data_IF_891130509935
#
_entry.id   IF_891130509935
#
_cell.length_a   1.000
_cell.length_b   1.000
_cell.length_c   1.000
_cell.angle_alpha   90.00
_cell.angle_beta   90.00
_cell.angle_gamma   90.00
#
_symmetry.space_group_name_H-M   'P 1'
#
loop_
_entity.id
_entity.type
_entity.pdbx_description
1 polymer ?
#
# COMPACT_ATOMS: atom_id res chain seq x y z
N UNK A 1 57.13 46.49 -29.68
CA UNK A 1 57.91 46.03 -30.99
C UNK A 1 57.39 46.25 -32.34
N UNK A 2 57.94 47.27 -33.26
CA UNK A 2 57.02 47.42 -34.45
C UNK A 2 57.68 46.63 -35.63
N UNK A 3 56.97 47.13 -36.73
CA UNK A 3 56.72 46.72 -38.47
C UNK A 3 56.32 45.41 -38.84
N UNK A 4 55.06 45.79 -39.91
CA UNK A 4 55.12 46.00 -41.11
C UNK A 4 55.75 45.58 -41.92
N UNK A 5 54.94 44.62 -42.87
CA UNK A 5 54.77 44.30 -44.26
C UNK A 5 53.54 44.56 -44.96
N UNK A 6 53.47 45.67 -45.93
CA UNK A 6 52.69 45.12 -46.94
C UNK A 6 52.97 44.40 -48.26
N UNK A 7 51.58 43.53 -48.89
CA UNK A 7 51.69 43.62 -50.29
C UNK A 7 50.05 43.46 -51.20
N UNK A 8 50.11 44.53 -51.88
CA UNK A 8 48.79 44.76 -52.69
C UNK A 8 49.09 43.72 -53.98
N UNK A 9 47.65 43.11 -54.85
CA UNK A 9 47.39 43.22 -55.94
C UNK A 9 45.93 42.78 -55.84
N UNK A 10 45.24 43.62 -56.28
CA UNK A 10 44.58 44.27 -57.47
C UNK A 10 43.73 43.58 -58.33
N UNK A 11 42.51 44.15 -58.59
CA UNK A 11 41.76 44.09 -59.60
C UNK A 11 41.02 42.73 -60.29
N UNK A 12 39.58 43.54 -61.09
CA UNK A 12 38.66 42.69 -62.02
C UNK A 12 37.06 42.47 -60.72
N UNK A 13 36.43 43.54 -60.33
CA UNK A 13 34.89 44.00 -61.31
C UNK A 13 34.16 42.25 -61.90
N UNK A 14 33.16 42.37 -61.40
CA UNK A 14 31.79 42.61 -61.89
C UNK A 14 31.33 42.37 -61.12
N UNK A 15 29.72 43.11 -61.32
CA UNK A 15 28.83 43.31 -60.96
C UNK A 15 27.75 42.52 -61.18
N UNK A 16 27.49 41.76 -60.50
CA UNK A 16 26.31 41.11 -60.75
C UNK A 16 25.05 41.23 -60.19
N UNK A 17 23.66 42.07 -60.62
CA UNK A 17 22.29 42.39 -59.60
C UNK A 17 21.70 41.43 -59.62
N UNK A 18 21.22 41.05 -58.72
CA UNK A 18 20.31 39.38 -58.45
C UNK A 18 19.62 39.93 -57.92
N UNK A 19 18.32 39.99 -57.95
CA UNK A 19 17.10 40.49 -57.02
C UNK A 19 17.23 39.62 -56.18
N UNK A 20 16.94 40.24 -55.02
CA UNK A 20 16.65 39.14 -53.96
C UNK A 20 14.99 39.05 -53.66
N UNK A 21 14.79 37.79 -54.26
CA UNK A 21 13.24 37.28 -54.59
C UNK A 21 13.41 36.72 -52.58
N UNK A 22 12.12 37.67 -52.02
CA UNK A 22 11.61 37.30 -50.73
C UNK A 22 10.78 35.82 -50.69
N UNK A 23 11.85 34.75 -50.27
CA UNK A 23 11.09 33.77 -49.50
C UNK A 23 10.43 33.83 -48.83
N UNK A 24 9.08 34.00 -49.11
CA UNK A 24 8.56 34.04 -47.62
C UNK A 24 8.67 32.32 -47.21
N UNK A 25 9.23 32.15 -46.01
CA UNK A 25 8.65 30.96 -45.20
C UNK A 25 7.18 30.50 -44.63
N UNK A 26 6.44 29.89 -45.02
CA UNK A 26 5.26 29.45 -44.38
C UNK A 26 6.19 28.18 -43.77
N UNK A 27 5.79 28.72 -41.77
CA UNK A 27 5.59 27.82 -40.98
C UNK A 27 4.30 27.07 -41.11
N UNK A 28 3.99 25.75 -41.76
CA UNK A 28 3.29 25.09 -41.79
C UNK A 28 2.61 24.72 -40.27
N UNK A 29 1.50 25.30 -40.00
CA UNK A 29 0.91 24.73 -38.54
C UNK A 29 0.58 23.31 -38.91
N UNK A 30 1.32 22.60 -38.37
CA UNK A 30 0.96 21.15 -38.07
C UNK A 30 0.05 21.46 -36.55
N UNK A 31 -1.08 20.91 -36.73
CA UNK A 31 -2.50 21.00 -35.60
C UNK A 31 -2.20 19.90 -34.65
N UNK A 32 -2.03 19.78 -33.17
CA UNK A 32 -1.65 18.38 -32.99
C UNK A 32 -2.75 17.63 -32.70
N UNK A 33 -2.64 16.86 -33.61
CA UNK A 33 -3.62 15.41 -33.59
C UNK A 33 -3.67 15.13 -32.11
N UNK A 34 -4.94 15.13 -31.69
CA UNK A 34 -5.01 14.75 -30.23
C UNK A 34 -4.83 12.96 -30.24
N UNK A 35 -4.39 12.13 -30.10
CA UNK A 35 -4.15 10.92 -30.16
C UNK A 35 -5.31 10.81 -29.86
N UNK A 36 -6.30 9.74 -29.69
CA UNK A 36 -7.38 8.96 -28.67
C UNK A 36 -7.13 8.51 -27.21
N UNK A 37 -7.58 9.16 -26.94
CA UNK A 37 -7.44 9.13 -24.92
C UNK A 37 -7.54 7.47 -25.20
N UNK A 38 -6.63 6.60 -24.87
CA UNK A 38 -6.56 4.90 -24.41
C UNK A 38 -7.58 4.77 -23.27
N UNK A 39 -8.94 4.46 -23.55
CA UNK A 39 -9.76 4.10 -22.30
C UNK A 39 -9.11 3.45 -21.34
N UNK A 40 -8.91 3.87 -20.30
CA UNK A 40 -8.67 3.10 -18.86
C UNK A 40 -8.68 1.42 -18.95
N UNK A 41 -8.13 0.55 -18.87
CA UNK A 41 -8.17 -0.77 -19.06
C UNK A 41 -9.47 -1.19 -17.66
N UNK A 42 -10.42 -2.12 -18.80
CA UNK A 42 -11.13 -2.65 -17.73
C UNK A 42 -10.98 -2.70 -16.39
N UNK A 43 -11.48 -2.17 -15.32
CA UNK A 43 -11.06 -2.77 -14.02
C UNK A 43 -11.00 -4.44 -13.71
N UNK A 44 -10.39 -5.02 -13.10
CA UNK A 44 -10.36 -6.30 -13.32
C UNK A 44 -11.60 -6.88 -12.35
N UNK A 45 -12.45 -7.98 -12.66
CA UNK A 45 -13.40 -8.46 -11.81
C UNK A 45 -13.13 -8.30 -10.81
N UNK A 46 -14.15 -7.72 -9.68
CA UNK A 46 -13.80 -7.46 -7.91
C UNK A 46 -13.46 -9.38 -7.54
N UNK A 47 -12.31 -9.56 -6.96
CA UNK A 47 -11.76 -11.22 -6.69
C UNK A 47 -12.68 -11.45 -5.97
N UNK A 48 -13.41 -12.05 -5.67
CA UNK A 48 -13.39 -12.44 -4.13
C UNK A 48 -12.71 -13.14 -3.41
N UNK A 49 -12.82 -12.45 -2.10
CA UNK A 49 -11.75 -12.46 -0.74
C UNK A 49 -11.72 -13.26 -0.72
N UNK A 50 -10.13 -14.04 -0.98
CA UNK A 50 -10.13 -15.44 -0.11
C UNK A 50 -9.87 -15.39 1.20
N UNK A 51 -10.91 -15.28 2.16
CA UNK A 51 -10.94 -15.06 3.65
C UNK A 51 -10.40 -16.45 4.17
N UNK A 52 -9.15 -16.65 5.01
CA UNK A 52 -8.98 -17.61 5.95
C UNK A 52 -9.65 -18.16 7.07
N UNK A 53 -9.79 -19.21 7.05
CA UNK A 53 -10.06 -19.67 8.06
C UNK A 53 -9.48 -19.95 9.34
N UNK A 54 -9.88 -20.23 10.93
CA UNK A 54 -9.18 -20.84 11.54
C UNK A 54 -8.42 -22.14 11.28
N UNK A 55 -7.70 -21.99 11.89
CA UNK A 55 -6.71 -23.80 12.03
C UNK A 55 -7.74 -24.70 12.66
N UNK A 56 -7.65 -26.16 12.30
CA UNK A 56 -8.33 -27.02 13.47
C UNK A 56 -7.51 -27.16 14.92
N UNK A 57 -6.27 -26.64 14.90
CA UNK A 57 -5.56 -26.69 16.00
C UNK A 57 -5.63 -25.56 16.81
N UNK A 58 -5.32 -25.86 17.74
CA UNK A 58 -5.16 -24.64 19.10
C UNK A 58 -3.89 -24.36 19.57
N UNK A 59 -3.13 -23.17 19.95
CA UNK A 59 -1.74 -22.86 20.77
C UNK A 59 -1.56 -24.03 21.89
N UNK A 60 -0.53 -24.30 21.86
CA UNK A 60 -0.18 -25.55 23.33
C UNK A 60 -0.74 -24.92 24.91
N UNK A 61 -1.47 -25.13 25.53
CA UNK A 61 -1.66 -24.75 27.07
C UNK A 61 -3.35 -23.96 26.46
N UNK A 62 -3.61 -23.60 25.71
CA UNK A 62 -5.31 -23.16 25.55
C UNK A 62 -6.31 -23.91 25.53
N UNK A 63 -7.07 -24.02 26.09
CA UNK A 63 -8.85 -24.52 26.37
C UNK A 63 -9.05 -24.27 24.63
N UNK A 64 -9.87 -25.27 24.21
CA UNK A 64 -10.64 -24.82 22.47
C UNK A 64 -11.80 -24.16 22.58
N UNK A 65 -12.05 -23.00 22.53
CA UNK A 65 -13.19 -22.22 22.49
C UNK A 65 -14.28 -23.06 21.48
N UNK A 66 -15.51 -22.89 21.84
CA UNK A 66 -16.79 -23.11 21.43
C UNK A 66 -17.02 -23.28 19.76
N UNK A 67 -16.36 -21.74 19.57
CA UNK A 67 -16.06 -21.39 17.84
C UNK A 67 -14.65 -21.68 17.80
N UNK A 68 -14.58 -22.15 16.20
CA UNK A 68 -12.66 -21.69 16.32
C UNK A 68 -12.38 -20.80 16.05
N UNK A 69 -11.38 -19.91 16.58
CA UNK A 69 -11.18 -18.75 16.30
C UNK A 69 -9.38 -18.75 15.93
N UNK A 70 -8.81 -19.68 16.40
CA UNK A 70 -7.71 -19.78 16.47
C UNK A 70 -7.06 -20.07 15.17
N UNK A 71 -5.81 -19.02 14.34
CA UNK A 71 -5.03 -19.74 13.04
C UNK A 71 -3.49 -19.39 13.31
N UNK A 72 -3.35 -20.87 12.98
CA UNK A 72 -1.61 -20.77 13.59
C UNK A 72 -0.67 -22.07 12.43
N UNK A 73 0.45 -21.56 12.66
CA UNK A 73 1.11 -22.66 12.47
C UNK A 73 2.00 -23.83 13.46
N UNK A 74 1.80 -24.17 14.60
CA UNK A 74 2.75 -24.60 15.34
C UNK A 74 3.59 -23.33 16.52
N UNK A 75 4.41 -22.66 15.48
CA UNK A 75 5.30 -21.60 16.33
C UNK A 75 4.68 -20.32 16.72
N UNK A 76 3.95 -19.23 15.29
CA UNK A 76 2.81 -18.47 16.09
C UNK A 76 1.59 -19.13 15.70
N UNK A 77 0.58 -18.10 16.18
CA UNK A 77 -0.50 -18.34 16.41
C UNK A 77 -1.38 -16.29 16.43
N UNK A 78 -2.34 -16.41 15.96
CA UNK A 78 -3.22 -15.23 16.35
C UNK A 78 -4.69 -15.84 16.38
N UNK A 79 -5.23 -15.12 16.30
CA UNK A 79 -7.32 -14.95 16.45
C UNK A 79 -7.68 -14.21 15.41
N UNK A 80 -8.55 -14.95 14.61
CA UNK A 80 -9.39 -14.06 13.81
C UNK A 80 -10.72 -13.37 14.02
N UNK A 81 -11.28 -12.37 13.66
CA UNK A 81 -12.72 -12.31 13.61
C UNK A 81 -13.43 -13.30 13.19
N UNK A 82 -14.69 -13.09 13.46
CA UNK A 82 -15.76 -13.89 13.11
C UNK A 82 -15.87 -13.94 11.81
N UNK A 83 -15.91 -15.73 11.30
CA UNK A 83 -16.19 -15.32 9.46
C UNK A 83 -14.83 -14.86 9.03
N UNK A 84 -13.63 -14.64 9.69
CA UNK A 84 -12.58 -13.65 9.24
C UNK A 84 -12.59 -12.39 8.16
N UNK A 85 -14.32 -11.31 8.79
CA UNK A 85 -14.33 -10.48 8.67
C UNK A 85 -14.19 -9.74 9.65
N UNK A 86 -13.88 -8.07 9.94
CA UNK A 86 -13.56 -7.25 10.47
C UNK A 86 -14.77 -6.19 10.30
N UNK A 87 -15.90 -5.63 10.89
CA UNK A 87 -16.59 -5.03 10.61
C UNK A 87 -16.34 -3.80 11.14
N UNK A 88 -16.45 -2.87 10.82
CA UNK A 88 -16.22 -1.36 11.70
C UNK A 88 -17.75 -0.22 11.34
N UNK A 89 -18.38 -0.86 12.28
CA UNK A 89 -19.94 -0.56 12.45
C UNK A 89 -20.27 0.55 13.64
N UNK A 90 -21.41 1.63 13.44
CA UNK A 90 -21.44 2.38 14.55
C UNK A 90 -21.79 1.80 15.94
N UNK A 91 -20.12 2.01 17.20
CA UNK A 91 -20.75 1.38 18.86
C UNK A 91 -20.24 0.30 18.36
N UNK A 92 -19.47 -0.50 17.19
CA UNK A 92 -19.18 -1.81 17.32
C UNK A 92 -17.01 -1.58 17.67
N UNK A 93 -16.61 -2.73 17.56
CA UNK A 93 -15.58 -3.10 18.14
C UNK A 93 -14.49 -1.95 17.41
N UNK A 94 -13.25 -1.79 17.93
CA UNK A 94 -11.91 -0.91 16.92
C UNK A 94 -11.95 0.62 16.47
N UNK A 95 -11.37 1.10 16.25
CA UNK A 95 -11.65 2.62 15.57
C UNK A 95 -11.16 3.57 14.19
N UNK A 96 -11.83 4.46 14.11
CA UNK A 96 -11.33 5.48 13.02
C UNK A 96 -9.94 6.12 13.56
N UNK A 97 -9.24 6.43 12.68
CA UNK A 97 -8.07 7.81 12.88
C UNK A 97 -8.70 8.57 12.25
N UNK A 98 -8.10 9.73 12.35
CA UNK A 98 -8.86 11.43 11.70
C UNK A 98 -8.39 11.02 10.36
N UNK A 99 -7.20 10.50 9.84
CA UNK A 99 -7.08 9.83 8.22
C UNK A 99 -8.15 9.11 8.03
N UNK A 100 -8.74 8.31 7.85
CA UNK A 100 -9.67 7.54 7.78
C UNK A 100 -9.49 5.89 7.76
N UNK A 101 -8.29 5.84 8.19
CA UNK A 101 -7.74 3.97 8.21
C UNK A 101 -8.42 3.93 9.63
N UNK A 102 -8.56 2.37 9.60
CA UNK A 102 -8.96 1.75 10.14
C UNK A 102 -8.50 0.49 11.28
N UNK A 103 -8.63 1.10 12.35
CA UNK A 103 -7.76 0.06 13.48
C UNK A 103 -8.25 -0.97 14.31
N UNK A 104 -8.34 -1.84 14.24
CA UNK A 104 -8.46 -3.38 14.89
C UNK A 104 -7.83 -3.71 15.66
N UNK A 105 -7.79 -4.50 17.17
CA UNK A 105 -7.23 -5.10 18.00
C UNK A 105 -6.62 -6.76 17.29
N UNK A 106 -5.82 -6.76 17.19
CA UNK A 106 -4.98 -8.98 17.17
C UNK A 106 -4.33 -9.17 18.49
N UNK A 107 -4.30 -9.98 18.44
CA UNK A 107 -4.01 -10.97 19.51
C UNK A 107 -2.97 -11.81 18.64
N UNK A 108 -1.28 -12.15 18.97
CA UNK A 108 -0.66 -12.64 18.64
C UNK A 108 0.31 -13.52 19.49
N UNK A 109 0.12 -14.65 19.11
CA UNK A 109 0.93 -15.82 20.25
C UNK A 109 2.16 -16.57 19.87
N UNK A 110 3.40 -16.40 20.12
CA UNK A 110 4.36 -16.96 19.79
C UNK A 110 5.15 -17.81 20.84
N UNK A 111 5.77 -19.14 20.22
CA UNK A 111 6.11 -20.55 20.56
C UNK A 111 7.18 -20.46 20.51
N UNK A 112 8.12 -19.62 19.63
CA UNK A 112 9.55 -19.38 19.34
C UNK A 112 9.93 -17.97 19.81
N UNK A 113 11.11 -17.68 20.15
CA UNK A 113 12.12 -16.30 20.19
C UNK A 113 11.70 -15.49 19.06
N UNK A 114 11.71 -14.30 19.53
CA UNK A 114 11.51 -13.20 18.17
C UNK A 114 11.25 -12.07 19.00
N UNK A 115 10.92 -10.40 17.83
CA UNK A 115 10.19 -9.87 17.88
C UNK A 115 8.96 -9.80 17.00
N UNK A 116 7.82 -9.86 17.28
CA UNK A 116 6.31 -9.82 15.88
C UNK A 116 6.88 -8.49 15.04
N UNK A 117 6.74 -8.51 13.98
CA UNK A 117 6.52 -7.98 12.61
C UNK A 117 5.30 -8.10 12.36
N UNK A 118 4.20 -6.70 12.10
CA UNK A 118 3.16 -7.57 10.70
C UNK A 118 3.23 -6.81 9.82
N UNK A 119 3.08 -7.44 8.92
CA UNK A 119 2.96 -6.28 7.52
C UNK A 119 1.63 -6.63 6.63
N UNK A 120 1.18 -5.95 5.71
CA UNK A 120 -0.35 -6.52 4.96
C UNK A 120 -0.79 -5.81 3.94
N UNK A 121 -1.11 -6.32 2.41
CA UNK A 121 -1.14 -5.54 1.47
C UNK A 121 -2.52 -5.95 0.86
N UNK A 122 -3.47 -4.52 -0.10
CA UNK A 122 -4.74 -4.67 -0.35
C UNK A 122 -4.61 -5.89 -1.60
N UNK A 123 -5.36 -6.99 -1.41
CA UNK A 123 -5.65 -7.85 -2.44
C UNK A 123 -6.57 -7.59 -3.84
N UNK A 124 -7.21 -6.79 -3.36
CA UNK A 124 -8.86 -6.20 -4.21
C UNK A 124 -8.57 -5.02 -4.90
N UNK A 125 -7.47 -4.12 -4.66
CA UNK A 125 -7.20 -2.65 -5.11
C UNK A 125 -5.96 -2.11 -4.78
N UNK A 126 -5.59 -0.90 -5.27
CA UNK A 126 -4.50 -0.33 -4.87
C UNK A 126 -5.11 0.17 -3.10
N UNK A 127 -3.85 0.60 -2.13
CA UNK A 127 -3.99 0.72 -1.10
C UNK A 127 -2.15 0.90 -0.42
N UNK A 128 -1.90 1.61 0.31
CA UNK A 128 -0.60 1.57 0.58
C UNK A 128 -0.67 0.38 2.13
N UNK A 129 0.50 -0.05 2.52
CA UNK A 129 0.44 -1.39 3.10
C UNK A 129 0.04 -0.99 4.42
N UNK A 130 -0.84 -1.62 5.03
CA UNK A 130 -1.37 -1.39 6.68
C UNK A 130 -0.20 -1.25 7.29
N UNK A 131 -0.35 -0.35 8.49
CA UNK A 131 0.29 -0.38 9.74
C UNK A 131 0.26 -1.30 11.07
N UNK A 132 1.07 -1.62 11.51
CA UNK A 132 1.09 -2.57 12.48
C UNK A 132 1.72 -1.50 13.60
N UNK A 133 0.30 -1.32 15.40
CA UNK A 133 1.07 -0.91 16.53
C UNK A 133 1.52 -1.60 17.11
N UNK A 134 2.74 -2.88 17.84
CA UNK A 134 2.73 -3.60 18.45
C UNK A 134 3.21 -3.12 20.26
N UNK A 135 2.32 -3.60 20.81
CA UNK A 135 3.34 -3.62 22.20
C UNK A 135 3.50 -5.14 22.22
N UNK A 136 4.31 -5.50 23.74
CA UNK A 136 4.66 -6.93 24.07
C UNK A 136 4.25 -7.12 25.59
N UNK A 137 3.54 -8.31 26.08
CA UNK A 137 2.69 -8.15 27.47
C UNK A 137 3.20 -9.56 27.61
N UNK A 138 2.69 -10.46 29.04
CA UNK A 138 2.89 -11.45 29.35
C UNK A 138 0.93 -11.96 29.40
N UNK A 139 0.48 -13.32 29.56
CA UNK A 139 -0.56 -13.44 30.32
C UNK A 139 0.00 -14.97 30.45
N UNK A 140 -0.51 -15.12 32.06
CA UNK A 140 -0.25 -16.60 32.55
C UNK A 140 1.35 -16.96 32.42
N UNK A 141 2.11 -15.96 32.18
CA UNK A 141 3.87 -16.60 32.35
C UNK A 141 4.24 -16.69 30.50
N UNK A 142 3.12 -16.93 29.77
CA UNK A 142 3.33 -16.80 28.59
C UNK A 142 3.38 -14.99 27.23
N UNK A 143 4.37 -15.34 26.75
CA UNK A 143 4.66 -14.53 25.95
C UNK A 143 3.37 -13.85 24.50
N UNK A 144 2.65 -12.72 24.64
CA UNK A 144 2.07 -12.32 23.71
C UNK A 144 1.97 -10.91 22.80
N UNK A 145 1.60 -10.90 22.35
CA UNK A 145 1.71 -9.52 21.45
C UNK A 145 -0.04 -8.82 20.74
N UNK A 146 -0.29 -8.33 21.67
CA UNK A 146 -1.22 -7.46 21.06
C UNK A 146 -1.01 -6.10 20.31
N UNK A 147 -1.45 -6.60 19.32
CA UNK A 147 -1.67 -5.70 17.94
C UNK A 147 -2.62 -4.79 17.87
N UNK A 148 -2.35 -3.36 16.96
CA UNK A 148 -3.22 -2.70 16.72
C UNK A 148 -3.31 -3.32 15.31
N UNK A 149 -3.66 -3.84 13.90
CA UNK A 149 -3.69 -3.64 12.44
C UNK A 149 -4.75 -2.26 12.00
N UNK A 150 -3.64 -1.46 11.36
CA UNK A 150 -4.26 -0.36 11.13
C UNK A 150 -4.48 -0.26 9.60
N UNK A 151 -5.71 -0.30 8.99
CA UNK A 151 -5.80 -0.32 7.30
C UNK A 151 -6.38 0.80 6.81
N UNK A 152 -5.51 1.30 5.65
CA UNK A 152 -5.53 2.43 5.14
C UNK A 152 -7.13 2.60 4.57
N UNK A 153 -7.98 1.54 4.18
CA UNK A 153 -9.72 0.96 3.68
C UNK A 153 -9.80 0.05 4.18
N UNK A 154 -10.98 0.11 4.34
CA UNK A 154 -11.73 -1.17 3.65
C UNK A 154 -11.60 -1.88 2.72
N UNK A 155 -11.69 -3.43 1.96
CA UNK A 155 -11.15 -3.86 1.06
C UNK A 155 -10.73 -5.32 1.70
N UNK A 156 -10.31 -6.41 0.71
CA UNK A 156 -9.42 -7.48 1.07
C UNK A 156 -7.76 -7.56 1.10
N UNK A 157 -7.86 -7.90 2.47
CA UNK A 157 -6.07 -7.88 3.07
C UNK A 157 -5.56 -9.00 3.07
N UNK A 158 -4.04 -9.17 2.61
CA UNK A 158 -3.63 -10.42 3.41
C UNK A 158 -2.61 -9.81 4.16
N UNK A 159 -2.66 -10.41 5.24
CA UNK A 159 -2.09 -9.99 6.45
C UNK A 159 -0.46 -11.42 6.48
N UNK A 160 0.48 -10.62 6.85
CA UNK A 160 1.48 -11.90 7.18
C UNK A 160 2.29 -11.40 8.70
N UNK A 161 2.06 -11.97 9.81
CA UNK A 161 2.92 -11.72 10.83
C UNK A 161 4.03 -12.59 10.98
N UNK A 162 5.57 -12.00 11.26
CA UNK A 162 6.44 -13.15 11.31
C UNK A 162 7.27 -12.67 12.96
N UNK A 163 7.71 -13.74 13.48
CA UNK A 163 8.49 -14.02 14.71
C UNK A 163 9.42 -14.99 14.39
N UNK A 164 10.99 -14.59 14.58
CA UNK A 164 12.16 -15.40 14.37
C UNK A 164 12.07 -15.53 12.76
N UNK A 165 12.02 -17.07 13.06
CA UNK A 165 12.09 -17.76 11.08
C UNK A 165 10.83 -17.89 10.44
N UNK A 166 9.83 -17.58 11.84
CA UNK A 166 8.32 -18.24 11.08
C UNK A 166 7.46 -17.38 10.95
N UNK A 167 6.61 -17.82 9.91
CA UNK A 167 5.54 -16.18 9.41
C UNK A 167 4.37 -17.20 9.26
N UNK A 168 3.23 -16.39 9.51
CA UNK A 168 2.19 -16.95 9.97
C UNK A 168 1.21 -16.10 8.49
N UNK A 169 0.67 -16.46 7.64
CA UNK A 169 -0.36 -15.35 6.66
C UNK A 169 -1.62 -15.44 6.95
N UNK A 170 -2.61 -14.95 6.75
CA UNK A 170 -3.84 -14.80 6.65
C UNK A 170 -4.82 -13.85 5.78
N UNK A 171 -5.62 -14.03 5.30
CA UNK A 171 -6.44 -12.71 4.50
C UNK A 171 -7.73 -12.91 5.32
N UNK A 172 -8.03 -11.48 5.44
CA UNK A 172 -9.30 -11.13 6.13
C UNK A 172 -10.09 -10.02 5.51
N UNK A 173 -11.38 -9.56 5.41
CA UNK A 173 -12.40 -8.59 4.20
C UNK A 173 -12.72 -7.79 5.51
N UNK A 174 -12.03 -6.61 5.23
CA UNK A 174 -12.25 -5.16 6.05
C UNK A 174 -13.25 -4.52 5.93
N UNK A 175 -14.80 -4.20 6.24
CA UNK A 175 -16.31 -3.78 5.92
C UNK A 175 -15.90 -2.30 6.92
N UNK A 176 -16.55 -1.42 6.50
CA UNK A 176 -17.07 0.16 6.65
C UNK A 176 -17.90 0.12 6.46
N UNK A 177 -19.09 0.39 8.13
CA UNK A 177 -20.53 0.58 7.89
C UNK A 177 -20.79 1.81 8.57
N UNK A 178 -21.21 2.89 7.62
CA UNK A 178 -21.30 4.56 8.10
C UNK A 178 -20.53 4.74 8.26
N UNK A 179 -19.96 5.98 9.38
CA UNK A 179 -18.96 6.10 9.76
C UNK A 179 -18.00 5.49 10.84
N UNK A 180 -18.16 4.09 10.76
CA UNK A 180 -17.53 3.18 11.73
C UNK A 180 -17.58 3.29 12.85
N UNK A 181 -16.88 3.00 13.96
CA UNK A 181 -16.87 3.12 15.78
C UNK A 181 -16.89 4.63 15.67
N UNK A 182 -17.28 5.15 16.96
CA UNK A 182 -17.66 6.29 17.41
C UNK A 182 -16.27 6.62 18.66
N UNK A 183 -15.53 5.71 19.09
CA UNK A 183 -14.51 5.41 19.75
C UNK A 183 -13.19 5.99 18.83
N UNK A 184 -12.70 7.09 19.77
CA UNK A 184 -11.32 7.52 19.01
C UNK A 184 -10.04 7.31 20.48
N UNK A 185 -9.26 6.51 20.00
CA UNK A 185 -8.14 6.68 20.87
C UNK A 185 -7.32 7.90 21.05
N UNK A 186 -6.88 8.63 21.83
CA UNK A 186 -6.25 9.88 22.22
C UNK A 186 -5.24 9.66 21.23
N UNK A 187 -4.91 10.85 20.73
CA UNK A 187 -4.00 11.33 19.20
C UNK A 187 -3.20 10.78 20.74
N UNK A 188 -1.86 10.38 19.88
CA UNK A 188 -0.54 9.80 20.00
C UNK A 188 -0.03 11.13 19.80
N UNK A 189 0.84 11.96 20.67
CA UNK A 189 1.40 13.23 20.16
C UNK A 189 2.59 12.88 19.18
#
# INVERSE_FOLDING_TARGET
>A
MRWRTMALLLCCWSIFLTALASTSWQAATAEPVLAPTSAPPPLPPKRACPISLPTSEVPPGHIKPSEPIYHGNGALWTVLWPEGRVIFEPGGPGFVLPDGSLGMKWAWIPFIPGELTVEGRRLDGAAQPLRAEISEGFIDGERFFPAYLIFPSAGCWEVTGRVGTSSLTFVTLIVKEGDGPNWRPPAVP
#
